data_IF_544511300553
#
_entry.id   IF_544511300553
#
_cell.length_a   1.000
_cell.length_b   1.000
_cell.length_c   1.000
_cell.angle_alpha   90.00
_cell.angle_beta   90.00
_cell.angle_gamma   90.00
#
_symmetry.space_group_name_H-M   'P 1'
#
loop_
_entity.id
_entity.type
_entity.pdbx_description
1 polymer ?
#
# COMPACT_ATOMS: atom_id res chain seq x y z
N UNK A 1 25.04 -3.67 2.11
CA UNK A 1 23.71 -3.06 0.98
C UNK A 1 22.17 -2.49 2.18
N UNK A 2 22.70 -1.61 2.43
CA UNK A 2 21.64 -0.85 3.07
C UNK A 2 21.00 -0.20 2.21
N UNK A 3 19.70 0.39 2.23
CA UNK A 3 18.53 1.07 1.08
C UNK A 3 18.76 2.08 2.91
N UNK A 4 19.29 3.16 2.10
CA UNK A 4 18.82 4.23 3.78
C UNK A 4 17.35 4.57 3.12
N UNK A 5 16.29 5.03 3.84
CA UNK A 5 14.79 5.07 3.16
C UNK A 5 15.09 6.63 3.74
N UNK A 6 15.39 7.68 3.06
CA UNK A 6 14.81 9.34 2.92
C UNK A 6 13.43 9.47 3.47
N UNK A 7 13.55 9.93 5.48
CA UNK A 7 12.57 10.20 5.52
C UNK A 7 12.50 9.19 6.41
N UNK A 8 12.78 8.45 6.66
CA UNK A 8 12.43 7.54 8.03
C UNK A 8 12.26 8.02 9.31
N UNK A 9 11.06 8.20 9.86
CA UNK A 9 10.80 8.29 11.31
C UNK A 9 10.62 7.72 12.30
N UNK A 10 12.10 7.24 12.53
CA UNK A 10 11.95 6.45 13.85
C UNK A 10 11.40 6.54 15.21
N UNK A 11 10.78 8.30 15.61
CA UNK A 11 10.20 8.77 16.52
C UNK A 11 8.96 8.75 16.36
N UNK A 12 7.97 7.82 15.04
CA UNK A 12 6.70 7.66 15.19
C UNK A 12 6.59 6.23 15.40
N UNK A 13 5.69 6.03 16.25
CA UNK A 13 5.68 4.84 16.53
C UNK A 13 4.32 4.41 15.77
N UNK A 14 4.16 2.79 15.41
CA UNK A 14 2.79 2.21 14.46
C UNK A 14 2.45 0.86 15.14
N UNK A 15 1.23 0.93 15.18
CA UNK A 15 0.51 -0.33 15.70
C UNK A 15 -0.22 -0.91 14.76
N UNK A 16 0.54 -2.73 14.10
CA UNK A 16 -0.90 -3.25 13.16
C UNK A 16 -2.30 -3.79 14.11
N UNK A 17 -3.03 -2.75 13.55
CA UNK A 17 -4.08 -3.25 14.06
C UNK A 17 -5.24 -4.56 13.36
N UNK A 18 -4.94 -5.18 12.59
CA UNK A 18 -5.05 -5.88 11.74
C UNK A 18 -4.55 -6.76 10.85
N UNK A 19 -4.51 -8.16 10.93
CA UNK A 19 -3.89 -9.12 9.71
C UNK A 19 -5.11 -9.91 9.62
N UNK A 20 -5.23 -10.80 8.43
CA UNK A 20 -6.01 -11.60 8.18
C UNK A 20 -5.31 -13.01 8.11
N UNK A 21 -5.85 -14.35 8.76
CA UNK A 21 -4.96 -15.68 8.69
C UNK A 21 -4.15 -15.90 7.77
N UNK A 22 -4.25 -15.19 5.98
CA UNK A 22 -3.27 -15.74 5.27
C UNK A 22 -1.71 -14.57 5.48
N UNK A 23 -2.39 -13.77 6.38
CA UNK A 23 -1.26 -12.67 5.93
C UNK A 23 -1.18 -11.68 4.64
N UNK A 24 -2.09 -11.75 3.91
CA UNK A 24 -2.50 -11.33 2.75
C UNK A 24 -3.02 -9.75 2.71
N UNK A 25 -3.85 -9.27 3.90
CA UNK A 25 -4.12 -8.23 4.73
C UNK A 25 -4.03 -7.66 5.72
N UNK A 26 -3.10 -6.67 5.87
CA UNK A 26 -2.41 -6.02 7.23
C UNK A 26 -3.08 -4.69 7.56
N UNK A 27 -3.60 -3.89 8.44
CA UNK A 27 -3.84 -2.70 8.79
C UNK A 27 -3.16 -2.44 9.61
N UNK A 28 -2.51 -0.82 9.35
CA UNK A 28 -1.51 -0.29 10.48
C UNK A 28 -2.30 1.29 10.43
N UNK A 29 -1.84 1.59 11.90
CA UNK A 29 -2.29 2.97 12.50
C UNK A 29 -1.02 3.39 13.01
N UNK A 30 -1.00 4.65 13.46
CA UNK A 30 0.14 5.37 13.69
C UNK A 30 -0.33 6.56 14.18
N UNK A 31 0.58 7.27 15.25
CA UNK A 31 0.65 8.83 15.24
C UNK A 31 0.97 9.82 14.10
N UNK A 32 1.01 9.67 13.07
CA UNK A 32 1.77 10.44 12.21
C UNK A 32 1.32 12.17 11.85
N UNK A 33 2.05 13.21 12.41
CA UNK A 33 1.09 14.32 12.39
C UNK A 33 1.22 14.81 11.20
N UNK A 34 0.40 15.66 10.99
CA UNK A 34 0.57 16.68 9.42
C UNK A 34 -0.13 15.58 8.11
N UNK A 35 -0.35 14.41 8.13
CA UNK A 35 -0.93 13.68 7.12
C UNK A 35 -1.71 12.98 7.45
N UNK A 36 -2.92 12.99 7.40
CA UNK A 36 -4.17 12.57 7.90
C UNK A 36 -4.58 11.67 6.21
N UNK A 37 -3.87 10.78 5.48
CA UNK A 37 -4.18 10.26 4.17
C UNK A 37 -3.88 9.23 4.74
N UNK A 38 -5.18 8.11 3.75
CA UNK A 38 -5.29 6.62 3.95
C UNK A 38 -4.53 6.63 2.59
N UNK A 39 -3.53 5.79 2.84
CA UNK A 39 -2.80 4.58 2.04
C UNK A 39 -3.19 3.48 1.75
N UNK A 40 -3.48 2.94 0.51
CA UNK A 40 -3.82 1.33 0.02
C UNK A 40 -2.30 0.99 -0.57
N UNK A 41 -1.78 0.06 -0.18
CA UNK A 41 -0.57 -0.49 -0.64
C UNK A 41 -1.18 -1.80 -0.97
N UNK A 42 -0.92 -2.00 -2.59
CA UNK A 42 -1.11 -3.17 -3.37
C UNK A 42 0.19 -3.85 -3.88
N UNK A 43 0.56 -4.90 -3.14
CA UNK A 43 1.99 -5.56 -2.84
C UNK A 43 2.25 -6.34 -3.34
N UNK A 44 3.22 -7.19 -3.49
CA UNK A 44 3.65 -8.97 -3.57
C UNK A 44 4.44 -9.07 -2.61
N UNK A 45 5.08 -10.19 -2.41
CA UNK A 45 5.69 -10.54 -1.04
C UNK A 45 6.95 -9.86 -0.89
N UNK A 46 7.38 -9.21 -1.75
CA UNK A 46 8.60 -8.24 -1.73
C UNK A 46 8.38 -6.84 -1.08
N UNK A 47 7.02 -6.41 -1.05
CA UNK A 47 6.68 -4.98 -0.83
C UNK A 47 6.60 -5.09 0.66
N UNK A 48 6.34 -6.68 1.23
CA UNK A 48 6.22 -6.13 3.01
C UNK A 48 6.94 -5.07 3.52
N UNK A 49 8.22 -5.19 2.75
CA UNK A 49 9.20 -4.25 3.92
C UNK A 49 8.47 -3.26 3.86
N UNK A 50 8.07 -3.01 3.17
CA UNK A 50 7.15 -1.22 2.52
C UNK A 50 6.51 -0.31 4.00
N UNK A 51 5.76 -1.90 4.70
CA UNK A 51 4.79 -0.89 5.50
C UNK A 51 5.40 -0.20 6.40
N UNK A 52 6.27 -0.67 7.26
CA UNK A 52 7.57 0.07 8.59
C UNK A 52 7.43 1.28 7.96
N UNK A 53 7.73 1.71 6.74
CA UNK A 53 7.83 2.94 6.31
C UNK A 53 6.97 3.62 6.23
N UNK A 54 5.50 3.32 5.46
CA UNK A 54 4.83 4.16 5.09
C UNK A 54 3.66 4.20 6.57
N UNK A 55 3.87 3.45 7.97
CA UNK A 55 3.08 3.10 8.86
C UNK A 55 3.52 4.27 9.43
N UNK A 56 4.98 4.70 9.11
CA UNK A 56 5.55 5.67 10.43
C UNK A 56 5.22 6.95 10.02
N UNK A 57 4.82 7.03 8.88
CA UNK A 57 5.10 8.41 7.63
C UNK A 57 2.97 8.61 7.91
N UNK A 58 2.03 7.67 7.67
CA UNK A 58 1.43 7.86 7.21
C UNK A 58 0.32 7.10 8.20
N UNK A 59 -0.66 7.89 9.00
CA UNK A 59 -1.70 7.32 10.26
C UNK A 59 -2.73 5.68 9.94
N UNK A 60 -2.73 5.64 8.28
CA UNK A 60 -3.82 4.67 8.36
C UNK A 60 -3.70 4.17 6.62
N UNK A 61 -2.84 2.92 6.92
CA UNK A 61 -2.23 2.24 5.86
C UNK A 61 -2.43 0.85 5.82
N UNK A 62 -2.88 0.38 4.96
CA UNK A 62 -4.08 -0.60 4.45
C UNK A 62 -2.90 -1.61 3.56
N UNK A 63 -2.02 -2.68 3.60
CA UNK A 63 -1.63 -3.50 3.22
C UNK A 63 -2.46 -4.69 2.39
N UNK A 64 -2.34 -4.86 1.29
CA UNK A 64 -3.15 -6.14 0.30
C UNK A 64 -2.27 -6.77 -0.43
N UNK A 65 -1.95 -8.05 -0.50
CA UNK A 65 -1.48 -9.23 -1.26
C UNK A 65 -2.55 -9.41 -2.47
N UNK A 66 -1.99 -8.31 -3.33
CA UNK A 66 -2.83 -8.33 -5.41
C UNK A 66 -3.19 -9.48 -6.40
N UNK A 67 -2.28 -10.60 -5.60
CA UNK A 67 -2.24 -12.03 -6.34
C UNK A 67 -3.33 -12.78 -5.88
N UNK A 68 -3.96 -12.21 -4.47
CA UNK A 68 -4.77 -13.04 -3.48
C UNK A 68 -6.30 -12.43 -3.43
N UNK A 69 -5.81 -10.87 -3.21
CA UNK A 69 -6.92 -9.68 -2.78
C UNK A 69 -7.34 -9.57 -3.75
N UNK A 70 -8.93 -8.94 -3.66
CA UNK A 70 -9.37 -8.31 -4.66
C UNK A 70 -9.01 -6.49 -4.45
N UNK A 71 -7.57 -5.78 -4.33
CA UNK A 71 -7.30 -4.42 -4.47
C UNK A 71 -8.34 -3.48 -4.75
N UNK A 72 -9.01 -3.71 -5.83
CA UNK A 72 -10.04 -2.83 -6.55
C UNK A 72 -11.18 -3.13 -5.79
N UNK A 73 -11.75 -4.11 -5.08
CA UNK A 73 -12.73 -3.51 -4.16
C UNK A 73 -12.37 -2.60 -3.02
N UNK A 74 -11.38 -3.37 -2.47
CA UNK A 74 -10.98 -2.47 -1.30
C UNK A 74 -10.60 -0.83 -1.80
N UNK A 75 -10.23 -0.60 -2.96
CA UNK A 75 -9.60 0.73 -2.79
C UNK A 75 -10.98 1.48 -3.25
N UNK A 76 -12.38 0.83 -3.33
CA UNK A 76 -13.67 1.45 -3.89
C UNK A 76 -14.57 1.82 -2.34
N UNK A 77 -14.17 0.51 -1.52
CA UNK A 77 -14.31 0.69 -0.21
C UNK A 77 -13.73 1.63 1.18
N UNK A 78 -12.42 1.52 0.84
CA UNK A 78 -11.53 2.49 1.59
C UNK A 78 -11.51 3.68 1.34
N UNK A 79 -11.71 4.02 -0.21
CA UNK A 79 -11.55 5.04 -0.59
C UNK A 79 -10.25 5.79 -0.57
N UNK A 80 -8.93 5.31 -0.67
CA UNK A 80 -7.90 5.63 0.25
C UNK A 80 -7.38 7.35 -0.62
N UNK A 81 -6.98 7.92 -0.01
CA UNK A 81 -5.96 9.17 -0.73
C UNK A 81 -4.98 8.99 -1.72
N UNK A 82 -4.42 7.67 -1.92
CA UNK A 82 -3.15 7.37 -2.38
C UNK A 82 -3.72 5.71 -2.45
N UNK A 83 -3.04 4.73 -3.60
CA UNK A 83 -2.88 4.01 -3.82
C UNK A 83 -1.36 3.23 -4.57
N UNK A 84 -0.40 2.70 -3.82
CA UNK A 84 0.83 2.83 -4.10
C UNK A 84 0.90 1.00 -4.50
N UNK A 85 1.37 0.63 -5.72
CA UNK A 85 1.54 -0.63 -6.42
C UNK A 85 2.85 -0.90 -5.86
N UNK A 86 3.09 -1.69 -5.42
CA UNK A 86 4.54 -2.28 -5.59
C UNK A 86 4.39 -4.27 -6.41
N UNK A 87 5.29 -4.10 -7.56
CA UNK A 87 5.03 -5.60 -8.25
C UNK A 87 6.67 -5.78 -8.79
N UNK A 88 7.13 -6.60 -8.50
CA UNK A 88 7.92 -7.71 -8.76
C UNK A 88 8.24 -7.88 -10.23
N UNK A 89 9.37 -7.70 -11.19
CA UNK A 89 9.45 -7.74 -12.39
C UNK A 89 7.95 -8.79 -13.23
N UNK A 90 8.59 -9.86 -12.36
CA UNK A 90 7.95 -10.94 -12.95
C UNK A 90 6.32 -11.08 -12.79
N UNK A 91 5.89 -9.91 -12.00
CA UNK A 91 4.77 -10.29 -11.85
C UNK A 91 3.84 -9.51 -12.48
N UNK A 92 4.68 -8.91 -13.68
CA UNK A 92 4.40 -7.58 -14.40
C UNK A 92 2.57 -7.73 -15.40
N UNK A 93 1.87 -8.77 -15.48
CA UNK A 93 0.99 -9.27 -16.03
C UNK A 93 -0.42 -9.09 -15.13
N UNK A 94 0.18 -8.97 -13.59
CA UNK A 94 -0.89 -8.80 -12.30
C UNK A 94 -0.64 -7.58 -12.34
N UNK A 95 0.36 -6.60 -12.20
CA UNK A 95 0.08 -5.56 -12.49
C UNK A 95 -0.75 -4.67 -13.88
N UNK A 96 -0.68 -4.49 -14.98
CA UNK A 96 -1.65 -4.55 -16.00
C UNK A 96 -3.59 -4.46 -15.65
N UNK A 97 -3.56 -5.93 -15.02
CA UNK A 97 -5.13 -6.58 -14.48
C UNK A 97 -5.14 -5.51 -13.70
N UNK A 98 -4.37 -4.99 -12.70
CA UNK A 98 -4.41 -4.33 -11.15
C UNK A 98 -4.92 -2.60 -11.51
N UNK A 99 -3.64 -2.16 -12.95
CA UNK A 99 -3.76 -0.98 -12.90
C UNK A 99 -5.05 -0.33 -14.02
N UNK A 100 -5.65 -1.74 -14.97
CA UNK A 100 -6.88 -1.44 -15.94
C UNK A 100 -7.78 -1.31 -14.62
N UNK A 101 -7.89 -2.09 -13.66
CA UNK A 101 -9.30 -2.36 -12.37
C UNK A 101 -9.04 -0.83 -11.78
N UNK A 102 -8.01 -0.38 -11.60
CA UNK A 102 -7.96 0.22 -10.77
C UNK A 102 -8.38 1.56 -11.29
N UNK A 103 -7.89 1.71 -12.53
CA UNK A 103 -8.11 3.31 -13.72
C UNK A 103 -9.71 3.25 -13.64
N UNK A 104 -10.38 2.14 -13.94
CA UNK A 104 -11.92 2.16 -14.38
C UNK A 104 -12.55 2.36 -13.17
N UNK A 105 -12.00 2.56 -12.07
CA UNK A 105 -12.79 2.74 -10.29
C UNK A 105 -12.37 4.02 -10.36
N UNK A 106 -11.18 4.73 -10.39
CA UNK A 106 -10.43 5.73 -10.20
C UNK A 106 -10.92 7.23 -11.26
N UNK A 107 -11.65 6.41 -12.46
CA UNK A 107 -12.26 7.19 -13.03
C UNK A 107 -10.91 8.85 -12.96
N UNK A 108 -10.19 8.52 -13.46
CA UNK A 108 -8.99 9.71 -13.73
C UNK A 108 -8.98 10.68 -12.59
N UNK A 109 -9.40 10.61 -11.25
CA UNK A 109 -9.39 11.23 -9.94
C UNK A 109 -8.15 11.24 -9.44
N UNK A 110 -7.02 11.27 -10.05
CA UNK A 110 -5.68 11.06 -9.35
C UNK A 110 -5.43 10.00 -7.94
N UNK A 111 -6.43 9.40 -7.75
CA UNK A 111 -6.26 7.93 -6.62
C UNK A 111 -4.96 7.05 -6.94
N UNK A 112 -4.52 7.16 -8.00
CA UNK A 112 -3.94 6.36 -8.70
C UNK A 112 -2.01 6.72 -8.55
N UNK A 113 -1.25 6.60 -7.60
CA UNK A 113 0.32 6.85 -7.68
C UNK A 113 0.91 5.16 -7.83
N UNK A 114 2.08 5.34 -8.17
CA UNK A 114 2.86 4.71 -9.06
C UNK A 114 4.17 4.17 -8.26
N UNK A 115 4.63 3.74 -7.32
CA UNK A 115 6.08 3.04 -6.71
C UNK A 115 6.00 1.68 -7.31
N UNK A 116 7.60 1.60 -8.11
CA UNK A 116 7.90 0.30 -8.61
C UNK A 116 9.17 0.00 -8.03
N UNK A 117 9.00 -1.05 -7.48
CA UNK A 117 10.19 -1.78 -6.38
C UNK A 117 10.75 -3.09 -7.58
N UNK A 118 11.33 -2.93 -8.30
CA UNK A 118 11.93 -3.62 -8.99
C UNK A 118 13.14 -5.05 -8.51
#
# INVERSE_FOLDING_TARGET
>A
PFLKVSGYREDVSFEMDYQNEHETITHYSSDAEGKAERILICRDSFGVHMAEYFARNYPDVTLMDYRTEDCGAAALELQPDAVVIEVAERYTDYMFGLLERLGTIGSGDGILKEATAD
#
